data_IF_803205294268
#
_entry.id   IF_803205294268
#
_cell.length_a   1.000
_cell.length_b   1.000
_cell.length_c   1.000
_cell.angle_alpha   90.00
_cell.angle_beta   90.00
_cell.angle_gamma   90.00
#
_symmetry.space_group_name_H-M   'P 1'
#
loop_
_entity.id
_entity.type
_entity.pdbx_description
1 polymer ?
#
# COMPACT_ATOMS: atom_id res chain seq x y z
N UNK A 1 -25.59 2.41 -10.72
CA UNK A 1 -26.97 2.14 -9.95
C UNK A 1 -26.23 2.89 -8.83
N UNK A 2 -26.03 3.00 -7.66
CA UNK A 2 -26.21 3.61 -6.58
C UNK A 2 -26.45 5.31 -6.68
N UNK A 3 -25.70 6.10 -7.60
CA UNK A 3 -26.47 7.36 -7.75
C UNK A 3 -27.47 7.37 -8.34
N UNK A 4 -27.86 6.38 -9.24
CA UNK A 4 -28.93 6.87 -9.60
C UNK A 4 -30.46 6.48 -8.75
N UNK A 5 -29.87 5.71 -7.66
CA UNK A 5 -31.23 5.62 -7.08
C UNK A 5 -31.58 6.83 -5.63
N UNK A 6 -29.74 7.48 -5.28
CA UNK A 6 -30.31 8.65 -4.51
C UNK A 6 -30.81 9.47 -5.22
N UNK A 7 -30.62 9.83 -6.37
CA UNK A 7 -31.03 10.86 -7.43
C UNK A 7 -32.59 10.79 -7.35
N UNK A 8 -33.41 9.45 -7.53
CA UNK A 8 -34.61 9.43 -7.98
C UNK A 8 -35.43 9.90 -6.24
N UNK A 9 -34.37 8.95 -5.29
CA UNK A 9 -35.33 9.77 -3.75
C UNK A 9 -35.27 10.82 -3.46
N UNK A 10 -34.12 11.55 -4.30
CA UNK A 10 -33.94 12.95 -3.86
C UNK A 10 -35.12 14.07 -4.67
N UNK A 11 -35.33 13.22 -5.62
CA UNK A 11 -36.60 14.10 -6.89
C UNK A 11 -38.02 13.56 -6.01
N UNK A 12 -38.28 12.54 -5.91
CA UNK A 12 -39.49 11.71 -4.99
C UNK A 12 -39.73 12.60 -4.14
N UNK A 13 -38.41 12.93 -2.88
CA UNK A 13 -38.72 13.65 -2.14
C UNK A 13 -39.36 15.01 -1.79
N UNK A 14 -38.13 15.84 -3.22
CA UNK A 14 -38.94 17.14 -3.49
C UNK A 14 -40.34 17.33 -4.03
N UNK A 15 -40.83 16.24 -4.62
CA UNK A 15 -42.27 16.22 -5.54
C UNK A 15 -43.46 15.88 -4.16
N UNK A 16 -42.67 15.22 -3.21
CA UNK A 16 -43.90 14.85 -1.94
C UNK A 16 -43.96 16.21 -1.22
N UNK A 17 -42.92 17.01 -0.64
CA UNK A 17 -42.74 17.62 -0.07
C UNK A 17 -43.61 19.17 -0.51
N UNK A 18 -42.99 19.71 -2.09
CA UNK A 18 -43.73 20.46 -2.88
C UNK A 18 -45.53 20.14 -2.22
N UNK A 19 -45.96 18.90 -2.58
CA UNK A 19 -47.60 18.38 -2.25
C UNK A 19 -47.89 18.63 -0.49
N UNK A 20 -46.80 18.99 0.08
CA UNK A 20 -47.41 19.10 1.24
C UNK A 20 -46.96 20.64 1.46
N UNK A 21 -47.20 21.42 1.12
CA UNK A 21 -46.93 22.90 1.27
C UNK A 21 -45.76 23.26 2.08
N UNK A 22 -44.87 22.15 2.41
CA UNK A 22 -43.51 22.31 2.99
C UNK A 22 -42.34 22.86 1.86
N UNK A 23 -41.37 23.35 2.71
CA UNK A 23 -39.99 24.24 1.56
C UNK A 23 -39.66 23.07 1.32
N UNK A 24 -39.34 23.05 -0.31
CA UNK A 24 -38.75 21.96 -0.69
C UNK A 24 -37.14 21.96 -0.67
N UNK A 25 -36.36 23.28 -0.03
CA UNK A 25 -34.79 23.02 0.45
C UNK A 25 -34.83 22.35 1.87
N UNK A 26 -35.74 21.66 2.58
CA UNK A 26 -35.72 20.93 3.77
C UNK A 26 -35.11 19.22 3.21
N UNK A 27 -35.59 19.36 1.63
CA UNK A 27 -34.81 18.07 1.44
C UNK A 27 -33.73 17.42 0.49
N UNK A 28 -33.29 19.24 0.78
CA UNK A 28 -31.16 18.89 0.06
C UNK A 28 -30.93 18.09 1.18
N UNK A 29 -30.09 17.05 1.32
CA UNK A 29 -28.92 16.30 2.07
C UNK A 29 -28.83 17.36 3.23
N UNK A 30 -28.65 17.22 4.44
CA UNK A 30 -28.17 17.77 5.58
C UNK A 30 -26.76 18.14 5.08
N UNK A 31 -26.21 17.66 4.70
CA UNK A 31 -24.30 17.32 4.73
C UNK A 31 -23.92 18.12 3.40
N UNK A 32 -23.81 19.35 3.28
CA UNK A 32 -23.00 20.07 2.45
C UNK A 32 -21.54 19.24 2.21
N UNK A 33 -21.31 18.61 1.08
CA UNK A 33 -20.11 18.08 1.29
C UNK A 33 -19.05 18.94 0.15
N UNK A 34 -18.49 19.53 1.22
CA UNK A 34 -17.41 20.80 0.50
C UNK A 34 -16.34 19.53 -0.19
N UNK A 35 -15.75 20.50 -1.29
CA UNK A 35 -14.15 19.71 -2.25
C UNK A 35 -13.90 19.11 -1.47
N UNK A 36 -13.16 17.89 -1.98
CA UNK A 36 -12.58 17.12 -0.31
C UNK A 36 -10.87 17.67 -0.65
N UNK A 37 -10.09 18.20 0.15
CA UNK A 37 -8.30 18.49 0.20
C UNK A 37 -7.66 17.63 -0.33
N UNK A 38 -8.01 16.04 0.07
CA UNK A 38 -7.21 14.81 -0.50
C UNK A 38 -8.39 13.80 -1.22
N UNK A 39 -8.34 13.15 -1.81
CA UNK A 39 -9.02 12.71 -2.99
C UNK A 39 -10.41 13.08 -4.27
N UNK A 40 -10.76 12.37 -4.21
CA UNK A 40 -11.66 13.10 -5.44
C UNK A 40 -13.14 12.73 -4.86
N UNK A 41 -14.08 13.05 -5.43
CA UNK A 41 -15.46 12.85 -4.38
C UNK A 41 -16.29 11.51 -4.92
N UNK A 42 -15.89 11.15 -6.13
CA UNK A 42 -15.96 9.48 -6.54
C UNK A 42 -14.45 8.81 -6.44
N UNK A 43 -14.29 8.23 -5.65
CA UNK A 43 -13.04 7.64 -5.28
C UNK A 43 -12.83 6.36 -6.22
N UNK A 44 -12.25 5.85 -6.85
CA UNK A 44 -11.52 4.74 -7.43
C UNK A 44 -11.28 3.68 -6.45
N UNK A 45 -11.67 2.63 -6.53
CA UNK A 45 -11.37 1.61 -5.19
C UNK A 45 -10.05 1.26 -4.88
N UNK A 46 -9.19 1.22 -6.39
CA UNK A 46 -8.14 1.14 -6.77
C UNK A 46 -7.50 1.73 -6.19
N UNK A 47 -7.33 3.34 -6.35
CA UNK A 47 -6.43 3.82 -4.90
C UNK A 47 -6.40 3.70 -3.62
N UNK A 48 -7.32 3.13 -3.30
CA UNK A 48 -7.17 2.31 -1.97
C UNK A 48 -6.57 1.52 -1.53
N UNK A 49 -7.22 0.25 -2.31
CA UNK A 49 -6.64 -1.23 -2.24
C UNK A 49 -5.26 -1.51 -2.68
N UNK A 50 -4.43 -0.46 -3.86
CA UNK A 50 -3.49 -0.49 -4.51
C UNK A 50 -2.09 -0.58 -3.15
N UNK A 51 -1.80 0.92 -2.29
CA UNK A 51 -0.88 1.10 -1.32
C UNK A 51 -1.09 -0.33 -0.39
N UNK A 52 -2.14 -1.19 0.03
CA UNK A 52 -1.97 -1.82 1.14
C UNK A 52 -1.36 -3.15 0.35
N UNK A 53 -1.76 -3.31 -0.68
CA UNK A 53 -1.35 -4.53 -1.69
C UNK A 53 0.21 -4.56 -1.88
N UNK A 54 1.03 -3.65 -2.06
CA UNK A 54 2.14 -3.21 -2.60
C UNK A 54 2.97 -3.28 -1.26
N UNK A 55 2.58 -2.79 -0.35
CA UNK A 55 2.88 -3.16 1.03
C UNK A 55 2.98 -4.77 1.56
N UNK A 56 2.37 -5.53 1.32
CA UNK A 56 1.77 -6.90 1.54
C UNK A 56 2.97 -7.37 0.59
N UNK A 57 3.34 -7.10 -0.73
CA UNK A 57 3.49 -7.74 -1.80
C UNK A 57 5.58 -8.11 -1.68
N UNK A 58 5.81 -6.62 -1.24
CA UNK A 58 7.12 -6.15 -0.92
C UNK A 58 7.46 -7.12 0.39
N UNK A 59 6.39 -7.33 1.51
CA UNK A 59 7.22 -8.15 2.43
C UNK A 59 7.37 -9.65 2.30
N UNK A 60 6.21 -9.68 1.17
CA UNK A 60 6.21 -11.41 1.16
C UNK A 60 7.69 -11.80 0.11
N UNK A 61 8.03 -10.50 -0.87
CA UNK A 61 9.20 -10.86 -1.65
C UNK A 61 10.07 -10.72 -0.50
N UNK A 62 10.99 -9.62 0.40
CA UNK A 62 11.64 -10.05 1.03
C UNK A 62 11.84 -11.34 1.93
N UNK A 63 10.62 -11.72 2.15
CA UNK A 63 10.65 -12.48 2.77
C UNK A 63 11.50 -13.92 2.37
N UNK A 64 10.66 -13.91 1.36
CA UNK A 64 10.92 -15.00 0.18
C UNK A 64 12.27 -15.21 -0.27
N UNK A 65 12.59 -14.11 -0.85
CA UNK A 65 14.11 -13.99 -1.18
C UNK A 65 15.13 -14.10 0.18
N UNK A 66 14.71 -13.88 1.18
CA UNK A 66 15.84 -14.31 2.23
C UNK A 66 15.65 -15.95 2.24
N UNK A 67 14.67 -16.57 2.62
CA UNK A 67 14.28 -18.30 2.72
C UNK A 67 14.68 -18.84 1.51
N UNK A 68 14.70 -18.15 0.38
CA UNK A 68 14.65 -18.72 -1.04
C UNK A 68 16.97 -18.88 -0.42
N UNK A 69 17.21 -18.14 -0.46
CA UNK A 69 18.63 -17.62 -0.35
C UNK A 69 19.05 -18.91 0.51
N UNK A 70 18.38 -18.73 1.79
CA UNK A 70 19.07 -19.35 2.69
C UNK A 70 19.01 -21.14 2.85
N UNK A 71 17.40 -21.58 2.03
CA UNK A 71 17.54 -22.93 1.38
C UNK A 71 18.60 -22.82 0.42
N UNK A 72 19.26 -22.38 -0.51
CA UNK A 72 20.46 -22.65 -1.36
C UNK A 72 21.43 -22.83 -0.80
N UNK A 73 21.76 -22.01 0.46
CA UNK A 73 23.29 -21.81 0.73
C UNK A 73 22.89 -23.38 1.98
N UNK A 74 22.03 -24.01 2.32
CA UNK A 74 21.63 -24.76 2.92
C UNK A 74 21.99 -26.01 2.52
N UNK A 75 21.33 -26.23 0.98
CA UNK A 75 21.21 -27.31 -0.01
C UNK A 75 22.90 -27.32 -0.12
N UNK A 76 23.56 -26.44 -0.38
CA UNK A 76 25.05 -26.07 -1.19
C UNK A 76 26.04 -26.76 0.37
N UNK A 77 25.35 -27.12 1.18
CA UNK A 77 26.44 -27.09 2.37
C UNK A 77 27.45 -25.42 2.81
N UNK A 78 27.47 -25.01 2.35
CA UNK A 78 27.53 -23.85 2.49
C UNK A 78 27.79 -23.12 3.91
N UNK A 79 26.96 -23.57 4.81
CA UNK A 79 26.68 -23.17 5.83
C UNK A 79 27.73 -24.17 7.10
N UNK A 80 27.48 -25.45 6.36
CA UNK A 80 28.21 -26.52 7.28
C UNK A 80 29.93 -25.97 6.74
N UNK A 81 30.32 -25.61 5.77
CA UNK A 81 32.20 -25.46 5.29
C UNK A 81 32.46 -24.78 6.18
N UNK A 82 31.60 -23.16 6.43
CA UNK A 82 32.02 -22.12 6.82
C UNK A 82 32.11 -22.29 7.92
N UNK A 83 30.78 -22.82 9.13
CA UNK A 83 31.26 -23.52 10.39
C UNK A 83 32.41 -24.36 10.81
N UNK A 84 32.78 -25.42 9.99
CA UNK A 84 34.13 -26.05 10.32
C UNK A 84 35.24 -24.96 9.88
N UNK A 85 35.28 -24.40 9.40
CA UNK A 85 36.48 -23.20 9.32
C UNK A 85 36.50 -22.52 10.31
N UNK A 86 35.37 -22.39 11.72
CA UNK A 86 35.60 -21.32 13.11
C UNK A 86 34.98 -20.32 12.58
N UNK A 87 33.98 -20.04 11.35
CA UNK A 87 33.19 -18.78 11.64
C UNK A 87 32.23 -18.94 12.48
N UNK A 88 31.81 -17.96 13.31
CA UNK A 88 30.81 -17.41 14.33
C UNK A 88 29.57 -17.43 13.72
N UNK A 89 28.50 -18.21 14.33
CA UNK A 89 26.87 -17.91 13.71
C UNK A 89 26.57 -16.40 13.39
N UNK A 90 26.98 -15.52 14.25
CA UNK A 90 27.00 -14.26 14.63
C UNK A 90 27.84 -13.53 13.27
N UNK A 91 29.05 -13.88 12.68
CA UNK A 91 29.43 -13.39 11.74
C UNK A 91 28.48 -13.67 10.18
N UNK A 92 28.33 -14.10 10.15
CA UNK A 92 27.50 -15.18 9.07
C UNK A 92 25.98 -14.36 8.61
N UNK A 93 25.36 -14.35 10.15
CA UNK A 93 24.22 -13.03 10.60
C UNK A 93 24.38 -12.12 10.31
N UNK A 94 25.13 -11.21 10.63
CA UNK A 94 26.20 -10.25 9.85
C UNK A 94 25.65 -10.00 8.28
N UNK A 95 26.12 -10.69 8.01
CA UNK A 95 26.57 -10.90 6.43
C UNK A 95 25.52 -10.77 5.73
N UNK A 96 24.47 -11.54 6.04
CA UNK A 96 23.12 -11.58 5.70
C UNK A 96 22.44 -10.26 5.36
N UNK A 97 22.57 -9.87 7.11
CA UNK A 97 21.94 -8.18 6.93
C UNK A 97 22.59 -7.37 6.54
N UNK A 98 23.59 -6.99 6.08
CA UNK A 98 24.39 -6.50 4.92
C UNK A 98 23.83 -6.57 3.46
N UNK A 99 24.07 -7.53 2.97
CA UNK A 99 23.21 -7.94 1.79
C UNK A 99 21.54 -7.50 1.73
N UNK A 100 21.02 -8.23 2.94
CA UNK A 100 19.27 -7.43 2.87
C UNK A 100 19.33 -6.42 2.60
N UNK A 101 20.52 -5.53 3.81
CA UNK A 101 19.79 -4.03 3.18
C UNK A 101 20.28 -3.40 2.21
N UNK A 102 21.46 -3.73 1.12
CA UNK A 102 21.35 -3.44 -0.10
C UNK A 102 19.98 -4.06 -1.52
N UNK A 103 19.88 -5.58 -1.52
CA UNK A 103 18.54 -5.67 -2.34
C UNK A 103 17.29 -5.03 -1.51
N UNK A 104 17.34 -4.42 -0.47
CA UNK A 104 16.09 -3.63 0.19
C UNK A 104 15.73 -2.59 -0.59
N UNK A 105 16.78 -2.11 -0.90
CA UNK A 105 17.31 -0.42 -1.15
C UNK A 105 16.27 -0.33 -2.92
N UNK A 106 16.46 -1.79 -3.65
CA UNK A 106 16.66 -2.49 -5.43
C UNK A 106 15.40 -2.71 -4.86
N UNK A 107 14.61 -3.19 -4.34
CA UNK A 107 12.82 -3.24 -4.17
C UNK A 107 12.59 -1.83 -3.94
N UNK A 108 12.61 -1.29 -2.56
CA UNK A 108 12.00 -0.42 -2.46
C UNK A 108 11.90 0.99 -3.74
N UNK A 109 13.09 1.09 -4.23
CA UNK A 109 13.43 1.61 -5.92
C UNK A 109 12.33 1.37 -6.72
N UNK A 110 12.84 0.55 -7.13
CA UNK A 110 11.87 -0.74 -8.25
C UNK A 110 9.51 -0.28 -7.67
N UNK A 111 9.75 -0.35 -6.48
CA UNK A 111 8.13 -0.48 -5.75
C UNK A 111 7.74 1.61 -6.20
N UNK A 112 8.42 1.99 -5.62
CA UNK A 112 8.13 3.86 -6.23
C UNK A 112 7.79 4.03 -7.45
N UNK A 113 8.80 3.49 -8.59
CA UNK A 113 8.83 3.48 -9.73
C UNK A 113 7.53 2.69 -10.04
N UNK A 114 6.99 1.47 -10.01
CA UNK A 114 6.01 1.14 -10.34
C UNK A 114 4.76 1.86 -9.58
N UNK A 115 4.46 2.38 -8.54
CA UNK A 115 3.67 2.83 -8.01
C UNK A 115 3.03 4.42 -8.94
N UNK A 116 4.65 4.78 -8.99
CA UNK A 116 4.08 6.28 -9.79
C UNK A 116 3.83 6.02 -11.17
N UNK A 117 4.78 5.58 -12.03
CA UNK A 117 4.54 5.19 -13.33
C UNK A 117 3.36 4.05 -14.16
N UNK A 118 2.86 3.52 -13.21
CA UNK A 118 2.34 2.00 -13.95
C UNK A 118 0.71 2.15 -12.80
N UNK A 119 1.17 2.61 -11.64
CA UNK A 119 -0.71 2.49 -11.13
C UNK A 119 -1.09 4.44 -11.07
N UNK A 120 0.08 5.26 -11.35
CA UNK A 120 -0.64 6.60 -11.35
C UNK A 120 -0.72 7.12 -10.44
N UNK A 121 -0.56 6.90 -9.15
CA UNK A 121 -0.75 6.95 -7.78
C UNK A 121 -0.08 8.46 -7.23
N UNK A 122 -0.98 9.24 -6.98
CA UNK A 122 -0.52 10.84 -6.17
C UNK A 122 0.22 10.21 -5.09
N UNK A 123 1.62 10.34 -4.99
CA UNK A 123 1.92 10.63 -3.78
C UNK A 123 2.05 11.81 -3.10
N UNK A 124 0.98 11.93 -2.43
CA UNK A 124 0.68 13.28 -1.17
C UNK A 124 1.26 13.29 0.09
N UNK A 125 2.11 13.97 -0.46
CA UNK A 125 3.26 13.70 1.18
C UNK A 125 4.46 13.89 0.92
N UNK A 126 5.87 13.80 1.72
CA UNK A 126 7.33 13.45 1.59
C UNK A 126 7.68 12.07 0.73
N UNK A 127 7.92 11.68 -0.60
CA UNK A 127 8.24 10.64 -0.74
C UNK A 127 9.01 9.44 -0.04
N UNK A 128 10.39 10.53 0.47
CA UNK A 128 10.84 9.94 1.37
C UNK A 128 10.63 9.76 2.96
N UNK A 129 9.09 9.85 3.68
CA UNK A 129 8.56 9.02 4.41
C UNK A 129 7.82 7.85 4.04
N UNK A 130 7.11 7.97 2.76
CA UNK A 130 7.00 6.85 1.80
C UNK A 130 7.86 5.87 1.73
N UNK A 131 8.99 6.20 1.43
CA UNK A 131 10.11 5.28 1.18
C UNK A 131 10.95 4.59 2.21
N UNK A 132 11.03 5.67 3.47
CA UNK A 132 11.45 4.98 4.75
C UNK A 132 10.11 3.98 5.45
N UNK A 133 8.75 3.75 4.87
CA UNK A 133 7.94 3.14 5.60
C UNK A 133 8.07 1.83 4.78
N UNK A 134 8.07 1.84 3.41
CA UNK A 134 8.18 0.70 2.79
C UNK A 134 9.75 0.00 3.17
N UNK A 135 11.04 0.96 3.45
CA UNK A 135 11.96 0.16 3.63
C UNK A 135 12.16 -0.52 5.19
N UNK A 136 11.73 0.00 6.05
CA UNK A 136 11.36 -0.68 7.52
C UNK A 136 10.75 -1.96 7.01
N UNK A 137 9.59 -2.14 6.61
CA UNK A 137 8.29 -3.01 6.39
C UNK A 137 8.89 -3.76 5.52
N UNK A 138 9.98 -4.00 4.49
CA UNK A 138 11.17 -4.81 4.30
C UNK A 138 12.12 -5.29 4.98
N UNK A 139 12.35 -5.02 5.92
CA UNK A 139 13.79 -5.23 6.84
C UNK A 139 13.07 -5.85 7.77
N UNK A 140 11.62 -6.05 8.31
CA UNK A 140 10.89 -7.06 9.33
C UNK A 140 10.37 -7.83 8.77
N UNK A 141 10.77 -8.19 7.11
CA UNK A 141 10.45 -9.29 6.23
C UNK A 141 12.22 -10.24 6.44
#
# INVERSE_FOLDING_TARGET
MQNALINSTELFLKETLSSVRIDPSVADPPVIIENPVYGSLAPKFVDFAVPGMMISIIFFLAVGLTGILFVIEKKEGLLERTWITGVTTIEVMFAHIIVKFFIQIIQVTLLLTFTGYIFKIEIKGSIFLAAGIVFLQGICG
#
